data_IF_158813733220
#
_entry.id   IF_158813733220
#
_cell.length_a   1.000
_cell.length_b   1.000
_cell.length_c   1.000
_cell.angle_alpha   90.00
_cell.angle_beta   90.00
_cell.angle_gamma   90.00
#
_symmetry.space_group_name_H-M   'P 1'
#
loop_
_entity.id
_entity.type
_entity.pdbx_description
1 polymer ?
#
# COMPACT_ATOMS: atom_id res chain seq x y z
N UNK A 1 1.23 13.01 -20.37
CA UNK A 1 2.48 12.43 -20.01
C UNK A 1 2.54 10.79 -20.29
N UNK A 2 3.50 10.58 -19.92
CA UNK A 2 4.02 9.16 -20.19
C UNK A 2 4.02 8.03 -19.27
N UNK A 3 2.51 7.06 -19.59
CA UNK A 3 2.34 6.13 -18.50
C UNK A 3 2.61 4.22 -19.11
N UNK A 4 3.90 4.61 -20.22
CA UNK A 4 3.80 3.37 -20.50
C UNK A 4 4.69 2.30 -19.48
N UNK A 5 5.75 3.00 -18.78
CA UNK A 5 5.72 2.01 -18.01
C UNK A 5 5.34 1.71 -16.78
N UNK A 6 4.42 2.67 -16.39
CA UNK A 6 3.47 1.82 -15.28
C UNK A 6 2.65 0.86 -15.89
N UNK A 7 1.90 0.82 -16.90
CA UNK A 7 1.58 0.37 -18.09
C UNK A 7 1.82 -1.24 -17.89
N UNK A 8 3.11 -1.59 -17.88
CA UNK A 8 4.09 -2.45 -17.84
C UNK A 8 3.87 -3.17 -16.98
N UNK A 9 4.58 -2.75 -15.44
CA UNK A 9 3.88 -3.43 -14.40
C UNK A 9 2.75 -3.32 -13.28
N UNK A 10 1.49 -2.59 -13.91
CA UNK A 10 0.08 -3.02 -12.97
C UNK A 10 -0.68 -2.33 -14.32
N UNK A 11 -2.43 -2.76 -13.69
CA UNK A 11 -3.09 -2.19 -14.39
C UNK A 11 -3.70 -1.06 -13.94
N UNK A 12 -4.52 -0.53 -15.62
CA UNK A 12 -4.89 0.80 -15.12
C UNK A 12 -5.40 1.34 -13.29
N UNK A 13 -4.77 2.41 -13.13
CA UNK A 13 -4.96 2.85 -11.75
C UNK A 13 -6.31 2.83 -10.93
N UNK A 14 -7.19 2.05 -10.06
CA UNK A 14 -8.44 1.92 -10.15
C UNK A 14 -8.94 2.60 -8.20
N UNK A 15 -8.93 2.78 -7.68
CA UNK A 15 -9.15 3.15 -6.00
C UNK A 15 -9.68 2.13 -5.79
N UNK A 16 -9.29 1.57 -4.19
CA UNK A 16 -10.14 0.87 -3.55
C UNK A 16 -11.42 1.28 -2.93
N UNK A 17 -12.67 0.92 -3.21
CA UNK A 17 -13.71 1.20 -3.34
C UNK A 17 -13.60 1.45 -1.47
N UNK A 18 -14.13 2.43 -1.19
CA UNK A 18 -14.26 2.42 0.55
C UNK A 18 -15.17 1.78 1.24
N UNK A 19 -16.26 1.08 0.78
CA UNK A 19 -16.82 -0.16 1.56
C UNK A 19 -16.44 -1.19 1.76
N UNK A 20 -15.22 -1.56 0.95
CA UNK A 20 -13.76 -2.57 1.03
C UNK A 20 -13.39 -2.05 1.87
N UNK A 21 -12.64 -0.85 2.04
CA UNK A 21 -11.76 -0.23 3.38
C UNK A 21 -12.47 -0.69 4.45
N UNK A 22 -13.50 -0.04 4.65
CA UNK A 22 -14.59 0.03 5.67
C UNK A 22 -14.86 -1.16 6.19
N UNK A 23 -15.00 -2.29 5.89
CA UNK A 23 -15.18 -3.31 5.90
C UNK A 23 -13.64 -3.93 6.67
N UNK A 24 -12.55 -3.75 5.77
CA UNK A 24 -11.09 -4.08 6.44
C UNK A 24 -10.73 -3.94 7.61
N UNK A 25 -11.05 -1.95 7.84
CA UNK A 25 -11.20 -1.81 9.47
C UNK A 25 -11.51 -1.72 10.49
N UNK A 26 -13.16 -2.31 10.11
CA UNK A 26 -14.11 -2.95 10.90
C UNK A 26 -13.46 -4.62 11.57
N UNK A 27 -12.81 -5.09 10.52
CA UNK A 27 -12.58 -6.37 11.21
C UNK A 27 -11.76 -6.06 12.42
N UNK A 28 -10.47 -5.53 13.03
CA UNK A 28 -9.91 -5.47 13.84
C UNK A 28 -8.80 -5.87 14.26
N UNK A 29 -8.23 -6.15 12.54
CA UNK A 29 -7.14 -6.54 12.66
C UNK A 29 -6.18 -5.63 12.35
N UNK A 30 -5.96 -4.32 12.07
CA UNK A 30 -5.17 -3.06 11.54
C UNK A 30 -6.10 -2.25 13.12
N UNK A 31 -5.04 -2.15 14.08
CA UNK A 31 -5.17 -1.16 15.24
C UNK A 31 -4.50 -0.13 15.41
N UNK A 32 -4.32 0.73 16.26
CA UNK A 32 -3.34 2.10 16.42
C UNK A 32 -2.05 1.83 16.81
N UNK A 33 -1.71 0.61 17.45
CA UNK A 33 -0.30 0.44 17.32
C UNK A 33 0.22 -0.52 15.97
N UNK A 34 -0.10 -0.87 14.94
CA UNK A 34 -0.12 -1.10 13.95
C UNK A 34 0.90 -0.10 13.21
N UNK A 35 1.49 -0.62 12.03
CA UNK A 35 2.08 0.06 10.97
C UNK A 35 1.58 -0.50 9.68
N UNK A 36 0.95 0.42 8.51
CA UNK A 36 0.62 -0.45 7.65
C UNK A 36 1.67 -0.09 6.61
N UNK A 37 1.78 -0.60 5.95
CA UNK A 37 2.77 -0.45 4.35
C UNK A 37 1.82 -0.31 2.68
N UNK A 38 1.47 0.75 2.21
CA UNK A 38 0.44 0.82 0.90
C UNK A 38 1.65 0.34 -0.09
N UNK A 39 1.76 -0.52 -0.83
CA UNK A 39 2.27 -0.75 -2.02
C UNK A 39 1.62 -0.33 -3.17
N UNK A 40 2.03 0.74 -4.06
CA UNK A 40 1.37 1.43 -4.90
C UNK A 40 -0.08 2.62 -4.45
N UNK A 41 1.04 3.22 -3.42
CA UNK A 41 -0.11 3.89 -2.90
C UNK A 41 -1.05 5.05 -3.64
N UNK A 42 -0.39 5.24 -4.84
CA UNK A 42 -1.36 6.12 -6.08
C UNK A 42 -1.78 7.54 -4.80
N UNK A 43 -2.86 7.87 -4.99
CA UNK A 43 -3.31 9.34 -4.05
C UNK A 43 -3.76 9.04 -2.70
N UNK A 44 -3.23 7.92 -2.21
CA UNK A 44 -3.27 7.94 -0.44
C UNK A 44 -4.73 7.45 0.19
N UNK A 45 -5.68 7.11 -0.68
CA UNK A 45 -6.76 6.69 -0.51
C UNK A 45 -6.81 5.87 0.56
N UNK A 46 -6.27 4.89 0.41
CA UNK A 46 -5.88 3.58 1.25
C UNK A 46 -5.38 3.73 2.91
N UNK A 47 -4.39 5.03 2.33
CA UNK A 47 -3.59 5.39 3.87
C UNK A 47 -4.66 6.31 4.43
N UNK A 48 -5.38 7.07 3.96
CA UNK A 48 -5.66 8.21 4.62
C UNK A 48 -6.90 7.80 5.17
N UNK A 49 -7.61 7.06 4.78
CA UNK A 49 -8.84 6.27 4.95
C UNK A 49 -8.61 5.28 6.03
N UNK A 50 -7.17 4.31 6.21
CA UNK A 50 -7.19 3.48 7.08
C UNK A 50 -6.49 4.02 8.42
N UNK A 51 -5.67 4.66 8.44
CA UNK A 51 -5.32 5.73 9.15
C UNK A 51 -6.50 6.41 10.17
N UNK A 52 -6.86 7.19 9.12
CA UNK A 52 -8.23 8.16 10.22
C UNK A 52 -8.98 6.58 10.71
N UNK A 53 -9.62 5.56 10.55
CA UNK A 53 -10.48 4.85 11.01
C UNK A 53 -9.83 3.91 12.07
N UNK A 54 -8.49 3.37 11.93
CA UNK A 54 -8.34 2.48 12.98
C UNK A 54 -6.70 3.48 13.86
N UNK A 55 -7.01 4.82 13.72
CA UNK A 55 -5.92 5.24 14.13
C UNK A 55 -4.05 4.65 14.09
N UNK A 56 -3.81 3.95 12.92
CA UNK A 56 -2.68 2.66 12.88
C UNK A 56 -2.00 4.02 11.68
N UNK A 57 -0.64 3.74 11.99
CA UNK A 57 0.09 4.60 11.39
C UNK A 57 0.83 3.94 9.82
N UNK A 58 0.29 4.54 8.47
CA UNK A 58 0.84 4.14 6.99
C UNK A 58 1.78 5.14 6.51
N UNK A 59 2.51 4.01 5.56
CA UNK A 59 3.70 4.33 5.11
C UNK A 59 2.88 3.92 3.70
N UNK A 60 2.95 5.09 2.83
CA UNK A 60 2.54 4.26 1.33
C UNK A 60 4.04 4.87 0.70
N UNK A 61 4.08 3.69 -0.57
CA UNK A 61 5.10 3.80 -1.27
C UNK A 61 4.73 3.83 -2.84
N UNK A 62 5.34 4.89 -3.45
CA UNK A 62 4.30 5.03 -5.01
C UNK A 62 6.21 5.50 -5.38
N UNK A 63 6.08 4.78 -7.02
CA UNK A 63 6.78 4.82 -7.81
C UNK A 63 7.28 6.20 -8.75
N UNK A 64 6.01 6.79 -8.93
CA UNK A 64 5.62 7.80 -10.02
C UNK A 64 5.82 8.81 -9.50
N UNK A 65 6.45 9.75 -9.47
CA UNK A 65 6.98 10.80 -9.05
C UNK A 65 5.79 11.93 -8.92
N UNK A 66 5.03 12.07 -10.22
CA UNK A 66 3.85 13.13 -10.20
C UNK A 66 2.55 12.92 -9.24
N UNK A 67 2.79 11.68 -9.28
CA UNK A 67 1.71 10.76 -8.50
C UNK A 67 2.11 11.17 -6.82
N UNK A 68 3.37 10.86 -6.81
CA UNK A 68 4.16 10.83 -5.22
C UNK A 68 4.00 12.50 -5.02
N UNK A 69 4.02 13.29 -5.99
CA UNK A 69 3.69 15.14 -5.47
C UNK A 69 2.37 15.48 -5.28
N UNK A 70 0.94 14.32 -5.91
CA UNK A 70 -0.28 14.56 -5.76
C UNK A 70 -0.59 14.02 -4.20
N UNK A 71 0.17 12.96 -4.32
CA UNK A 71 0.01 12.26 -2.67
C UNK A 71 0.29 13.07 -1.44
N UNK A 72 1.63 13.78 -1.62
CA UNK A 72 1.89 14.72 -0.89
C UNK A 72 1.36 16.33 -0.38
N UNK A 73 0.77 16.66 -0.99
CA UNK A 73 -0.04 17.50 -1.21
C UNK A 73 -1.45 17.37 -1.07
N UNK A 74 -2.20 16.19 -1.35
CA UNK A 74 -3.19 15.51 -0.64
C UNK A 74 -3.27 15.67 1.15
N UNK A 75 -1.86 15.01 1.37
CA UNK A 75 -1.40 14.89 2.96
C UNK A 75 -1.58 16.22 3.69
N UNK A 76 -1.42 17.91 2.33
CA UNK A 76 -1.76 18.80 3.68
C UNK A 76 -3.06 19.08 4.40
N UNK A 77 -4.01 18.60 3.71
CA UNK A 77 -5.37 18.74 4.00
C UNK A 77 -6.11 17.51 4.92
N UNK A 78 -4.97 16.56 4.77
CA UNK A 78 -5.74 15.20 5.78
C UNK A 78 -5.86 15.46 7.37
N UNK A 79 -6.94 14.58 7.94
CA UNK A 79 -7.12 14.69 9.52
C UNK A 79 -6.33 14.14 9.96
N UNK A 80 -5.60 13.25 9.09
CA UNK A 80 -4.83 11.82 9.45
C UNK A 80 -3.39 12.62 9.14
N UNK A 81 -2.87 13.61 9.06
CA UNK A 81 -1.58 13.41 8.28
C UNK A 81 -0.30 13.23 9.32
N UNK A 82 -0.92 13.54 10.50
CA UNK A 82 0.19 13.23 11.65
C UNK A 82 1.20 11.47 11.41
N UNK A 83 -0.27 10.83 10.68
CA UNK A 83 0.19 9.44 11.17
C UNK A 83 0.45 8.80 9.70
N UNK A 84 0.31 9.61 8.75
CA UNK A 84 0.73 8.71 7.33
C UNK A 84 2.04 9.30 6.86
N UNK A 85 2.43 8.59 6.35
CA UNK A 85 4.30 9.38 5.56
C UNK A 85 3.95 8.98 3.90
N UNK A 86 4.61 8.91 3.26
CA UNK A 86 4.76 8.52 1.51
C UNK A 86 6.52 8.31 1.21
N UNK A 87 6.93 7.58 0.67
CA UNK A 87 8.29 7.32 -0.03
C UNK A 87 8.51 7.24 -1.67
N UNK A 88 8.46 8.02 -2.19
CA UNK A 88 9.48 7.95 -3.39
C UNK A 88 10.23 6.66 -3.77
N UNK A 89 9.20 5.72 -3.96
CA UNK A 89 10.37 4.54 -4.05
C UNK A 89 9.68 3.09 -5.23
N UNK A 90 10.70 1.97 -5.94
CA UNK A 90 10.04 0.92 -6.83
C UNK A 90 9.85 0.31 -5.55
N UNK A 91 8.34 -0.39 -5.58
CA UNK A 91 8.32 -1.27 -4.48
C UNK A 91 9.45 -2.78 -4.68
N UNK A 92 9.63 -3.40 -5.41
CA UNK A 92 10.80 -4.46 -5.46
C UNK A 92 12.11 -4.15 -4.89
N UNK A 93 12.30 -2.97 -4.75
CA UNK A 93 13.91 -2.58 -4.16
C UNK A 93 13.20 -1.32 -2.39
N UNK A 94 12.33 -1.68 -2.52
CA UNK A 94 11.89 -0.61 -1.04
C UNK A 94 12.22 -1.64 -0.06
N UNK A 95 13.31 -1.32 0.80
CA UNK A 95 13.46 -1.99 2.07
C UNK A 95 12.08 -1.86 3.29
N UNK A 96 11.96 -3.23 4.01
CA UNK A 96 10.71 -2.78 4.34
C UNK A 96 10.86 -2.42 5.94
N UNK A 97 10.60 -1.43 6.65
CA UNK A 97 11.19 -0.87 7.90
C UNK A 97 10.41 -2.18 9.10
N UNK A 98 11.30 -2.25 9.71
CA UNK A 98 11.00 -3.20 10.94
C UNK A 98 10.07 -2.85 11.63
N UNK A 99 9.37 -2.00 11.95
CA UNK A 99 8.22 -1.30 12.42
C UNK A 99 6.98 -1.76 11.75
N UNK A 100 6.99 -1.98 10.38
CA UNK A 100 5.96 -1.82 9.94
C UNK A 100 5.02 -4.06 9.83
N UNK A 101 4.27 -3.88 10.47
CA UNK A 101 3.32 -5.63 10.50
C UNK A 101 2.15 -5.24 9.84
N UNK A 102 1.70 -4.57 9.18
CA UNK A 102 0.62 -4.74 7.86
C UNK A 102 0.94 -3.98 6.88
N UNK A 103 0.57 -4.73 5.57
CA UNK A 103 0.65 -4.62 4.45
C UNK A 103 -0.33 -4.79 3.68
N UNK A 104 -0.70 -4.14 2.83
CA UNK A 104 -1.98 -3.83 1.79
C UNK A 104 -1.36 -3.69 0.39
N UNK A 105 -1.92 -4.77 -0.30
CA UNK A 105 -1.72 -4.71 -1.89
C UNK A 105 -2.97 -4.51 -2.66
N UNK A 106 -3.37 -4.14 -3.87
CA UNK A 106 -4.22 -3.41 -4.54
C UNK A 106 -3.41 -4.21 -5.52
N UNK A 107 -4.24 -5.42 -6.06
CA UNK A 107 -3.82 -6.04 -7.45
C UNK A 107 -3.10 -5.41 -8.50
N UNK A 108 -1.98 -4.80 -8.62
CA UNK A 108 -1.52 -4.22 -9.54
C UNK A 108 -0.37 -4.73 -10.02
N UNK A 109 0.40 -5.73 -9.55
CA UNK A 109 1.88 -5.99 -9.41
C UNK A 109 1.96 -7.53 -10.50
N UNK A 110 3.03 -7.24 -12.01
CA UNK A 110 2.80 -8.83 -11.94
C UNK A 110 3.63 -9.51 -11.07
N UNK A 111 3.48 -10.83 -11.35
CA UNK A 111 3.74 -12.05 -10.95
C UNK A 111 5.49 -11.84 -10.00
N UNK A 112 6.03 -11.52 -11.02
CA UNK A 112 7.47 -10.68 -11.03
C UNK A 112 7.53 -9.81 -10.17
N UNK A 113 7.16 -8.90 -9.80
CA UNK A 113 7.44 -8.22 -9.39
C UNK A 113 7.06 -8.26 -7.41
N UNK A 114 5.62 -8.73 -7.67
CA UNK A 114 5.37 -9.43 -6.67
C UNK A 114 6.10 -10.35 -5.53
N UNK A 115 6.82 -11.28 -6.59
CA UNK A 115 7.86 -12.09 -6.17
C UNK A 115 8.91 -11.27 -5.30
N UNK A 116 9.30 -10.09 -6.26
CA UNK A 116 10.67 -9.46 -5.87
C UNK A 116 9.51 -8.49 -4.33
N UNK A 117 8.53 -8.01 -4.21
CA UNK A 117 8.36 -7.49 -2.95
C UNK A 117 8.09 -8.49 -1.42
N UNK A 118 7.44 -9.87 -1.91
CA UNK A 118 7.57 -10.58 -0.97
C UNK A 118 8.71 -10.89 -0.67
N UNK A 119 10.42 -11.14 -1.23
CA UNK A 119 11.57 -11.53 -0.87
C UNK A 119 12.23 -10.35 0.42
N UNK A 120 11.36 -9.29 -0.17
CA UNK A 120 12.06 -7.91 1.04
C UNK A 120 11.01 -8.34 1.96
N UNK A 121 9.97 -8.19 2.30
CA UNK A 121 8.74 -8.64 3.60
C UNK A 121 9.87 -9.83 4.23
N UNK A 122 9.94 -10.65 3.59
CA UNK A 122 10.96 -12.01 4.31
C UNK A 122 12.47 -11.48 4.71
N UNK A 123 12.80 -10.79 3.90
CA UNK A 123 13.71 -10.20 4.62
C UNK A 123 13.93 -9.49 6.02
N UNK A 124 13.38 -8.85 5.94
CA UNK A 124 12.60 -7.78 7.10
C UNK A 124 11.72 -8.80 8.18
N UNK A 125 11.32 -9.80 8.19
CA UNK A 125 10.91 -10.77 9.11
C UNK A 125 12.05 -11.72 9.91
N UNK A 126 12.83 -12.15 8.97
CA UNK A 126 14.05 -12.82 9.52
C UNK A 126 14.77 -12.02 10.29
N UNK A 127 14.91 -10.46 9.72
CA UNK A 127 16.06 -9.63 10.62
C UNK A 127 15.57 -9.16 11.92
N UNK A 128 13.62 -9.31 12.03
CA UNK A 128 13.05 -8.63 12.93
C UNK A 128 11.99 -9.32 12.54
N UNK A 129 11.72 -10.49 13.97
CA UNK A 129 10.22 -11.32 13.81
C UNK A 129 9.50 -11.19 14.31
N UNK A 130 8.13 -11.10 13.76
CA UNK A 130 6.86 -10.29 14.17
C UNK A 130 5.93 -10.66 13.67
N UNK A 131 4.68 -10.89 13.54
CA UNK A 131 3.40 -11.11 12.61
C UNK A 131 3.04 -9.93 12.07
N UNK A 132 3.49 -10.22 10.57
CA UNK A 132 3.43 -9.58 9.60
C UNK A 132 1.65 -10.00 8.85
N UNK A 133 0.66 -9.17 9.14
CA UNK A 133 -0.62 -9.75 8.24
C UNK A 133 -0.44 -9.24 6.64
N UNK A 134 -0.64 -9.65 5.52
CA UNK A 134 -1.11 -9.32 4.39
C UNK A 134 -2.54 -9.35 3.90
N UNK A 135 -2.56 -8.09 3.41
CA UNK A 135 -3.85 -7.92 2.81
C UNK A 135 -4.14 -7.86 1.05
N UNK A 136 -4.87 -8.65 0.75
CA UNK A 136 -4.82 -8.58 -0.83
C UNK A 136 -6.08 -8.21 -1.29
N UNK A 137 -6.66 -7.32 -2.54
CA UNK A 137 -7.70 -7.12 -3.01
C UNK A 137 -7.56 -6.67 -4.11
N UNK A 138 -8.59 -7.45 -5.21
CA UNK A 138 -8.75 -7.97 -6.45
C UNK A 138 -9.64 -7.57 -6.92
N UNK A 139 -9.39 -6.31 -7.84
CA UNK A 139 -10.84 -5.29 -8.03
C UNK A 139 -11.19 -6.15 -9.31
N UNK A 140 -12.93 -6.03 -9.05
CA UNK A 140 -13.26 -6.74 -10.53
C UNK A 140 -12.75 -6.81 -11.64
N UNK A 141 -12.31 -5.43 -11.96
CA UNK A 141 -11.77 -5.24 -13.37
C UNK A 141 -10.63 -5.82 -13.76
N UNK A 142 -10.08 -6.75 -12.91
CA UNK A 142 -8.92 -7.15 -12.90
C UNK A 142 -9.32 -8.71 -13.34
N UNK A 143 -9.61 -9.06 -14.38
CA UNK A 143 -10.04 -10.07 -14.59
C UNK A 143 -9.33 -11.62 -15.02
N UNK A 144 -8.38 -11.86 -15.32
CA UNK A 144 -7.27 -12.41 -15.27
C UNK A 144 -7.19 -13.17 -13.95
N UNK A 145 -7.94 -14.47 -14.24
CA UNK A 145 -7.92 -14.91 -12.34
C UNK A 145 -7.12 -16.57 -13.04
N UNK A 146 -5.85 -16.79 -12.20
CA UNK A 146 -5.49 -18.12 -11.96
C UNK A 146 -5.72 -18.83 -10.74
N UNK A 147 -6.35 -18.54 -10.45
CA UNK A 147 -6.33 -19.08 -9.26
C UNK A 147 -8.08 -20.10 -9.36
#
# INVERSE_FOLDING_TARGET
RDDSQSDQYRYPYEPTPYSVLQRLANTGLIRKNNMLLDYGCGKGRVDFFLSYQTRCRCLGVEYDERIYEKVMENKKEAVSKERVSFSLANAEEFQLPEQIDRIYFFNPFSVEILRKVMARIMESYYEHPRQILCFFYKSKQSTTSIF
#
